data_IF_053003158012
#
_entry.id   IF_053003158012
#
_cell.length_a   1.000
_cell.length_b   1.000
_cell.length_c   1.000
_cell.angle_alpha   90.00
_cell.angle_beta   90.00
_cell.angle_gamma   90.00
#
_symmetry.space_group_name_H-M   'P 1'
#
loop_
_entity.id
_entity.type
_entity.pdbx_description
1 polymer ?
#
# COMPACT_ATOMS: atom_id res chain seq x y z
N UNK A 1 15.51 22.79 4.95
CA UNK A 1 15.26 21.54 5.98
C UNK A 1 14.13 20.69 5.43
N UNK A 2 13.04 21.27 4.71
CA UNK A 2 11.82 20.11 4.29
C UNK A 2 12.32 19.74 3.33
N UNK A 3 13.17 20.10 2.37
CA UNK A 3 13.94 19.18 1.40
C UNK A 3 14.61 17.92 1.83
N UNK A 4 15.19 18.21 3.17
CA UNK A 4 16.09 17.26 3.61
C UNK A 4 15.04 16.01 4.35
N UNK A 5 14.34 16.34 4.83
CA UNK A 5 13.25 15.51 5.69
C UNK A 5 12.87 14.41 4.27
N UNK A 6 12.23 14.88 3.29
CA UNK A 6 11.14 14.71 2.05
C UNK A 6 12.26 13.47 1.49
N UNK A 7 13.71 13.85 1.31
CA UNK A 7 14.75 12.86 0.62
C UNK A 7 14.76 12.02 1.56
N UNK A 8 15.06 12.13 2.68
CA UNK A 8 15.21 11.48 4.02
C UNK A 8 14.13 10.13 3.58
N UNK A 9 12.55 10.57 3.91
CA UNK A 9 12.13 9.89 3.50
C UNK A 9 11.62 9.02 2.46
N UNK A 10 11.99 9.58 1.53
CA UNK A 10 12.42 8.66 0.10
C UNK A 10 13.76 7.59 0.23
N UNK A 11 14.61 7.66 0.67
CA UNK A 11 15.73 7.41 0.86
C UNK A 11 15.51 6.20 1.69
N UNK A 12 14.34 6.09 2.95
CA UNK A 12 14.21 4.96 4.01
C UNK A 12 13.07 4.20 3.34
N UNK A 13 11.96 4.37 2.10
CA UNK A 13 11.26 3.60 1.43
C UNK A 13 11.90 2.84 0.48
N UNK A 14 13.39 3.20 0.34
CA UNK A 14 13.73 2.56 -0.84
C UNK A 14 14.64 1.52 0.05
N UNK A 15 15.05 1.82 1.41
CA UNK A 15 15.68 0.91 1.50
C UNK A 15 14.64 -0.19 2.91
N UNK A 16 13.71 -0.11 3.17
CA UNK A 16 12.56 -0.67 3.56
C UNK A 16 12.09 -1.64 2.60
N UNK A 17 11.83 -1.17 1.76
CA UNK A 17 11.33 -2.02 0.55
C UNK A 17 9.93 -2.74 0.61
N UNK A 18 9.60 -3.08 1.43
CA UNK A 18 7.86 -3.94 2.10
C UNK A 18 7.64 -3.29 3.32
N UNK A 19 6.25 -2.87 3.32
CA UNK A 19 5.51 -2.80 4.44
C UNK A 19 4.41 -4.02 4.29
N UNK A 20 4.05 -4.54 5.18
CA UNK A 20 3.17 -5.90 5.85
C UNK A 20 2.24 -5.48 6.65
N UNK A 21 1.00 -5.85 6.36
CA UNK A 21 -0.23 -5.47 7.49
C UNK A 21 -1.49 -6.57 7.48
N UNK A 22 -1.42 -7.32 8.60
CA UNK A 22 -2.52 -8.23 8.64
C UNK A 22 -4.07 -7.14 8.65
N UNK A 23 -5.18 -7.58 7.99
CA UNK A 23 -6.44 -6.86 7.57
C UNK A 23 -7.40 -8.00 7.47
N UNK A 24 -8.84 -7.88 7.76
CA UNK A 24 -9.56 -8.22 7.44
C UNK A 24 -10.08 -8.16 5.91
N UNK A 25 -10.42 -8.81 4.84
CA UNK A 25 -11.07 -8.75 3.55
C UNK A 25 -12.72 -9.28 3.56
N UNK A 26 -13.59 -8.53 3.39
CA UNK A 26 -14.81 -9.46 3.02
C UNK A 26 -15.06 -10.68 4.26
N UNK A 27 -14.54 -10.28 5.64
CA UNK A 27 -14.66 -11.22 6.79
C UNK A 27 -13.58 -12.72 6.63
N UNK A 28 -12.60 -12.43 5.94
CA UNK A 28 -11.68 -13.37 5.81
C UNK A 28 -10.03 -12.40 6.00
N UNK A 29 -9.69 -13.26 7.19
CA UNK A 29 -8.22 -12.42 7.82
C UNK A 29 -7.12 -13.23 6.58
N UNK A 30 -6.48 -12.00 5.99
CA UNK A 30 -5.50 -11.59 4.59
C UNK A 30 -4.46 -10.62 5.44
N UNK A 31 -3.15 -10.86 4.60
CA UNK A 31 -2.30 -9.76 5.16
C UNK A 31 -2.11 -9.09 3.52
N UNK A 32 -1.61 -7.97 4.15
CA UNK A 32 -1.45 -6.77 2.74
C UNK A 32 -0.73 -6.58 2.64
N UNK A 33 0.60 -6.59 1.42
CA UNK A 33 2.10 -6.49 1.46
C UNK A 33 1.66 -5.33 0.44
N UNK A 34 2.61 -4.18 0.99
CA UNK A 34 3.25 -3.31 -0.34
C UNK A 34 4.41 -3.13 -0.30
N UNK A 35 4.98 -3.91 -1.55
CA UNK A 35 6.41 -3.74 -2.28
C UNK A 35 6.69 -2.33 -2.88
N UNK A 36 7.95 -1.65 -2.38
CA UNK A 36 8.18 -0.40 -3.33
C UNK A 36 8.62 -0.14 -4.51
N UNK A 37 9.16 -1.76 -5.11
CA UNK A 37 8.76 -1.71 -6.72
C UNK A 37 7.39 -2.59 -6.93
N UNK A 38 7.24 -3.66 -5.99
CA UNK A 38 6.53 -4.62 -6.79
C UNK A 38 4.70 -4.67 -6.41
N UNK A 39 4.70 -3.30 -5.99
CA UNK A 39 2.99 -3.00 -5.97
C UNK A 39 2.46 -3.53 -4.55
N UNK A 40 1.04 -4.43 -4.90
CA UNK A 40 0.16 -4.63 -3.36
C UNK A 40 0.11 -6.03 -3.77
N UNK A 41 0.23 -6.91 -3.05
CA UNK A 41 -0.22 -8.58 -2.68
C UNK A 41 -0.99 -8.29 -1.46
N UNK A 42 -1.91 -8.91 -1.61
CA UNK A 42 -3.41 -9.78 -0.65
C UNK A 42 -3.08 -11.01 -0.80
N UNK A 43 -2.69 -11.76 0.57
CA UNK A 43 -2.33 -13.30 0.44
C UNK A 43 -3.23 -13.54 1.84
N UNK A 44 -4.10 -15.26 2.00
CA UNK A 44 -4.00 -15.72 2.96
C UNK A 44 -3.04 -15.79 4.41
N UNK A 45 -4.17 -15.15 5.55
CA UNK A 45 -3.07 -15.37 6.67
C UNK A 45 -3.09 -17.18 6.87
N UNK A 46 -2.62 -18.00 6.33
CA UNK A 46 -2.22 -19.37 6.57
C UNK A 46 -1.07 -20.09 6.28
N UNK A 47 -0.66 -21.15 7.18
CA UNK A 47 0.67 -21.98 6.76
C UNK A 47 0.44 -22.23 5.23
N UNK A 48 1.09 -21.03 4.16
CA UNK A 48 1.14 -22.04 2.78
C UNK A 48 0.82 -20.67 2.04
N UNK A 49 0.22 -19.36 2.47
CA UNK A 49 0.20 -18.18 1.96
C UNK A 49 -0.50 -18.24 0.46
N UNK A 50 -0.99 -18.57 0.41
CA UNK A 50 -1.71 -18.34 -1.32
C UNK A 50 -1.82 -16.62 -1.40
N UNK A 51 -1.53 -16.55 -2.79
CA UNK A 51 -1.63 -14.76 -2.86
C UNK A 51 -3.41 -14.83 -3.28
N UNK A 52 -4.32 -14.33 -2.82
CA UNK A 52 -4.99 -13.99 -3.41
C UNK A 52 -4.96 -13.09 -4.76
N UNK A 53 -4.15 -11.51 -4.61
CA UNK A 53 -4.75 -10.79 -5.43
C UNK A 53 -2.88 -10.03 -5.69
N UNK A 54 -2.72 -9.59 -7.09
CA UNK A 54 -1.35 -8.94 -6.81
C UNK A 54 -1.95 -7.96 -7.98
N UNK A 55 -1.40 -6.47 -7.80
CA UNK A 55 -1.64 -5.57 -8.59
C UNK A 55 -0.44 -4.55 -8.45
N UNK A 56 0.21 -4.39 -9.67
CA UNK A 56 1.20 -3.02 -9.63
C UNK A 56 0.65 -2.11 -9.55
N UNK A 57 1.49 -0.73 -9.09
CA UNK A 57 1.20 0.62 -9.39
C UNK A 57 0.53 1.04 -9.87
N UNK A 58 0.71 0.70 -11.13
CA UNK A 58 0.16 1.64 -12.40
C UNK A 58 -1.49 1.60 -12.41
N UNK A 59 -1.76 0.34 -11.78
CA UNK A 59 -3.33 -0.14 -11.76
C UNK A 59 -4.49 0.35 -10.71
N UNK A 60 -3.64 1.06 -9.58
CA UNK A 60 -4.10 1.72 -8.71
C UNK A 60 -4.84 2.99 -9.51
N UNK A 61 -5.98 2.78 -8.96
CA UNK A 61 -7.11 4.40 -9.56
C UNK A 61 -7.37 5.28 -8.40
N UNK A 62 -7.45 4.18 -7.36
CA UNK A 62 -7.98 5.27 -6.06
C UNK A 62 -7.57 4.18 -4.62
N UNK A 63 -6.88 5.20 -4.20
CA UNK A 63 -7.09 4.88 -2.59
C UNK A 63 -7.60 5.80 -1.29
N UNK A 64 -8.21 5.64 -0.75
CA UNK A 64 -8.96 6.38 0.71
C UNK A 64 -9.21 5.35 1.93
N UNK A 65 -9.17 5.82 2.85
CA UNK A 65 -9.49 5.81 3.89
C UNK A 65 -10.87 6.16 4.70
N UNK A 66 -11.13 5.60 6.06
CA UNK A 66 -12.23 6.47 6.81
C UNK A 66 -11.80 6.99 7.56
N UNK A 67 -10.86 7.04 8.10
CA UNK A 67 -10.28 7.97 9.48
C UNK A 67 -10.14 6.85 10.45
N UNK A 68 -10.88 5.68 10.36
CA UNK A 68 -10.91 5.11 11.12
C UNK A 68 -10.35 3.17 12.03
N UNK A 69 -10.69 2.62 10.33
CA UNK A 69 -9.63 1.64 10.48
C UNK A 69 -9.54 0.71 8.93
N UNK A 70 -10.91 1.67 8.05
CA UNK A 70 -11.15 0.86 6.81
C UNK A 70 -10.10 1.77 5.51
N UNK A 71 -8.84 0.78 4.88
CA UNK A 71 -8.24 0.84 3.94
C UNK A 71 -9.08 0.67 2.42
N UNK A 72 -9.41 1.43 1.77
CA UNK A 72 -9.86 1.52 0.67
C UNK A 72 -8.99 1.58 -0.79
N UNK A 73 -8.84 0.13 -1.63
CA UNK A 73 -7.89 0.34 -2.64
C UNK A 73 -8.93 -0.12 -3.94
N UNK A 74 -8.78 0.89 -4.70
CA UNK A 74 -9.63 0.41 -6.10
C UNK A 74 -8.23 0.06 -7.56
N UNK A 75 -8.50 -0.87 -7.83
CA UNK A 75 -7.50 -1.43 -8.76
C UNK A 75 -8.13 -1.61 -10.34
N UNK A 76 -8.85 -1.04 -10.53
CA UNK A 76 -10.42 -1.17 -11.64
C UNK A 76 -10.13 -2.17 -11.93
N UNK A 77 -10.40 -3.67 -11.66
CA UNK A 77 -10.74 -4.75 -11.70
C UNK A 77 -11.74 -5.46 -11.06
N UNK A 78 -12.42 -6.50 -11.96
CA UNK A 78 -14.04 -6.94 -11.36
C UNK A 78 -14.16 -7.29 -10.18
N UNK A 79 -13.07 -6.52 -9.36
CA UNK A 79 -13.14 -6.78 -7.75
C UNK A 79 -14.02 -5.35 -7.46
N UNK A 80 -14.25 -4.58 -7.84
CA UNK A 80 -13.88 -3.32 -7.75
C UNK A 80 -12.98 -2.90 -6.31
N UNK A 81 -13.48 -2.29 -5.77
CA UNK A 81 -12.69 -1.00 -4.54
C UNK A 81 -12.98 -2.18 -3.40
N UNK A 82 -11.17 -2.61 -2.75
CA UNK A 82 -11.30 -3.41 -1.73
C UNK A 82 -11.37 -2.89 -0.72
N UNK A 83 -12.31 -3.02 0.09
CA UNK A 83 -11.94 -2.34 1.42
C UNK A 83 -11.51 -3.51 2.85
N UNK A 84 -10.43 -3.14 3.18
CA UNK A 84 -9.50 -3.65 4.13
C UNK A 84 -9.55 -3.10 5.41
N UNK A 85 -10.40 -3.71 6.36
CA UNK A 85 -10.76 -3.93 7.38
C UNK A 85 -9.08 -3.49 8.22
N UNK A 86 -8.29 -2.59 8.48
CA UNK A 86 -6.83 -3.28 9.32
C UNK A 86 -7.17 -3.19 10.98
N UNK A 87 -7.95 -3.01 11.26
CA UNK A 87 -8.14 -3.08 13.34
C UNK A 87 -7.24 -1.85 13.31
N UNK A 88 -6.99 -1.21 12.89
CA UNK A 88 -6.55 0.19 13.76
C UNK A 88 -6.53 1.41 12.74
N UNK A 89 -6.11 2.53 13.23
CA UNK A 89 -6.41 3.60 12.08
C UNK A 89 -5.30 3.33 10.86
N UNK A 90 -5.82 3.89 9.93
CA UNK A 90 -5.53 3.66 8.37
C UNK A 90 -4.05 4.60 8.05
N UNK A 91 -4.13 5.68 8.63
CA UNK A 91 -3.03 6.73 7.98
C UNK A 91 -2.06 6.51 8.19
N UNK A 92 -1.14 5.60 9.22
CA UNK A 92 0.30 5.47 8.64
C UNK A 92 0.42 4.33 7.07
N UNK A 93 -0.51 3.27 7.38
CA UNK A 93 -0.62 2.48 5.93
C UNK A 93 -0.49 3.84 4.61
N UNK A 94 -1.42 4.43 4.50
CA UNK A 94 -1.63 5.13 3.55
C UNK A 94 -0.67 6.72 3.53
N UNK A 95 0.05 6.92 4.63
CA UNK A 95 1.20 7.47 4.35
C UNK A 95 2.44 6.45 4.04
N UNK A 96 2.69 5.83 4.48
CA UNK A 96 3.42 4.56 3.26
C UNK A 96 3.60 4.49 1.89
N UNK A 97 2.17 4.34 1.89
CA UNK A 97 1.67 4.38 0.19
C UNK A 97 2.09 5.90 -0.55
N UNK A 98 1.84 7.01 -0.22
CA UNK A 98 2.05 8.24 -0.55
C UNK A 98 3.74 8.10 -0.84
N UNK A 99 4.42 7.73 0.41
CA UNK A 99 6.10 8.07 0.19
C UNK A 99 6.57 6.88 -0.69
N UNK A 100 6.03 5.96 -0.92
CA UNK A 100 6.27 4.83 -1.93
C UNK A 100 6.02 5.08 -3.18
N UNK A 101 4.91 5.66 -3.67
CA UNK A 101 4.84 6.15 -4.96
C UNK A 101 5.45 8.13 -5.04
N UNK A 102 5.62 8.64 -4.25
CA UNK A 102 6.73 9.53 -3.69
C UNK A 102 7.41 9.73 -4.56
N UNK A 103 8.71 9.04 -3.59
CA UNK A 103 9.87 8.46 -4.00
C UNK A 103 9.97 7.68 -5.36
N UNK A 104 9.09 7.16 -6.20
CA UNK A 104 8.39 6.11 -7.30
C UNK A 104 8.86 7.55 -8.42
N UNK A 105 8.08 8.38 -8.27
CA UNK A 105 8.11 9.90 -9.17
C UNK A 105 9.10 10.11 -9.16
N UNK A 106 9.77 10.70 -7.99
CA UNK A 106 10.59 11.26 -7.70
C UNK A 106 11.93 10.51 -8.35
N UNK A 107 12.44 9.09 -8.27
CA UNK A 107 13.44 8.62 -8.88
C UNK A 107 13.68 8.64 -10.69
N UNK A 108 11.81 8.08 -11.07
CA UNK A 108 11.50 8.53 -12.43
C UNK A 108 11.52 9.97 -13.29
N UNK A 109 12.26 11.38 -12.39
CA UNK A 109 12.10 12.47 -13.06
C UNK A 109 10.81 12.87 -13.27
N UNK A 110 9.71 12.48 -12.84
CA UNK A 110 8.68 12.77 -13.37
C UNK A 110 7.47 14.09 -12.49
N UNK A 111 8.11 14.39 -11.34
CA UNK A 111 8.32 16.06 -10.23
C UNK A 111 9.68 16.53 -10.89
N UNK A 112 9.36 17.68 -11.24
CA UNK A 112 10.74 18.65 -11.31
C UNK A 112 10.63 19.82 -10.28
#
# INVERSE_FOLDING_TARGET
WTRVLVQGCHAAAELIKEVTVGCTLGGQEVQLSIHYEGGFTISRDEPGSSVLFRYPYERLKMSADDGIRTLYLDFGGPEGELALDLHSCPKPIVFVLHTFLSAKVTRMGLLA
#
